data_IF_221575898615
#
_entry.id   IF_221575898615
#
_cell.length_a   1.000
_cell.length_b   1.000
_cell.length_c   1.000
_cell.angle_alpha   90.00
_cell.angle_beta   90.00
_cell.angle_gamma   90.00
#
_symmetry.space_group_name_H-M   'P 1'
#
loop_
_entity.id
_entity.type
_entity.pdbx_description
1 polymer ?
#
# COMPACT_ATOMS: atom_id res chain seq x y z
N UNK A 1 -32.84 -8.01 -0.71
CA UNK A 1 -32.11 -7.08 -2.39
C UNK A 1 -30.91 -7.74 -2.55
N UNK A 2 -31.04 -8.29 -3.70
CA UNK A 2 -29.26 -8.61 -4.17
C UNK A 2 -28.60 -7.70 -4.89
N UNK A 3 -27.79 -7.17 -4.02
CA UNK A 3 -26.63 -6.27 -4.56
C UNK A 3 -26.00 -6.98 -5.88
N UNK A 4 -25.44 -6.22 -6.50
CA UNK A 4 -24.97 -6.75 -7.78
C UNK A 4 -23.53 -6.94 -7.57
N UNK A 5 -23.01 -8.19 -8.50
CA UNK A 5 -21.61 -8.56 -7.84
C UNK A 5 -20.38 -7.61 -7.71
N UNK A 6 -20.74 -6.19 -8.28
CA UNK A 6 -19.86 -5.41 -7.97
C UNK A 6 -20.16 -4.71 -6.24
N UNK A 7 -21.34 -4.19 -6.45
CA UNK A 7 -21.90 -3.71 -5.75
C UNK A 7 -21.73 -4.70 -3.76
N UNK A 8 -21.68 -5.78 -4.28
CA UNK A 8 -21.62 -6.63 -3.30
C UNK A 8 -19.68 -6.25 -2.85
N UNK A 9 -19.00 -6.55 -3.93
CA UNK A 9 -17.51 -6.53 -3.78
C UNK A 9 -17.40 -5.25 -3.01
N UNK A 10 -18.07 -3.44 -3.63
CA UNK A 10 -17.82 -2.50 -2.91
C UNK A 10 -17.86 -2.45 -1.22
N UNK A 11 -19.11 -3.50 -0.86
CA UNK A 11 -19.94 -3.22 0.37
C UNK A 11 -18.99 -3.99 1.41
N UNK A 12 -18.51 -5.30 0.82
CA UNK A 12 -17.96 -5.90 1.52
C UNK A 12 -16.31 -5.08 1.41
N UNK A 13 -15.85 -4.57 0.38
CA UNK A 13 -14.54 -4.41 1.06
C UNK A 13 -14.53 -3.37 1.80
N UNK A 14 -16.22 -2.02 1.62
CA UNK A 14 -16.17 -1.04 2.91
C UNK A 14 -16.10 -1.56 4.15
N UNK A 15 -16.75 -2.94 4.59
CA UNK A 15 -16.69 -3.13 5.90
C UNK A 15 -15.61 -3.83 6.13
N UNK A 16 -14.16 -4.69 5.28
CA UNK A 16 -13.44 -5.56 5.88
C UNK A 16 -12.12 -4.37 6.15
N UNK A 17 -12.31 -2.88 5.54
CA UNK A 17 -11.46 -2.25 5.11
C UNK A 17 -11.32 -1.32 6.73
N UNK A 18 -12.34 -0.87 7.67
CA UNK A 18 -11.90 -0.51 8.88
C UNK A 18 -11.11 -2.03 9.35
N UNK A 19 -11.70 -2.61 9.58
CA UNK A 19 -11.30 -4.24 10.45
C UNK A 19 -9.92 -4.41 9.75
N UNK A 20 -9.31 -3.99 8.78
CA UNK A 20 -7.90 -4.37 8.26
C UNK A 20 -7.05 -3.35 9.06
N UNK A 21 -7.90 -2.07 8.67
CA UNK A 21 -7.16 -0.62 9.56
C UNK A 21 -6.90 -0.65 10.76
N UNK A 22 -7.50 -0.94 11.61
CA UNK A 22 -7.79 -1.79 12.96
C UNK A 22 -6.55 -2.72 13.39
N UNK A 23 -6.42 -4.05 12.61
CA UNK A 23 -5.49 -5.18 12.59
C UNK A 23 -4.34 -4.76 12.27
N UNK A 24 -3.68 -3.81 11.46
CA UNK A 24 -2.77 -3.30 10.81
C UNK A 24 -2.11 -2.63 11.58
N UNK A 25 -3.27 -1.72 12.42
CA UNK A 25 -1.88 -0.88 13.23
C UNK A 25 -2.14 -1.43 14.84
N UNK A 26 -3.06 -2.21 15.35
CA UNK A 26 -2.76 -3.07 16.35
C UNK A 26 -1.62 -3.89 15.79
N UNK A 27 -1.21 -4.57 15.45
CA UNK A 27 0.11 -5.34 15.29
C UNK A 27 1.21 -4.44 14.34
N UNK A 28 1.02 -3.30 14.74
CA UNK A 28 1.70 -2.04 13.78
C UNK A 28 3.61 -2.29 14.07
N UNK A 29 3.87 -2.88 15.24
CA UNK A 29 4.87 -3.12 15.80
C UNK A 29 5.83 -3.94 15.32
N UNK A 30 4.68 -5.64 14.98
CA UNK A 30 5.54 -6.44 14.37
C UNK A 30 5.85 -6.42 12.90
N UNK A 31 4.54 -5.76 12.08
CA UNK A 31 4.74 -5.27 11.13
C UNK A 31 6.15 -4.30 10.59
N UNK A 32 6.18 -3.91 11.46
CA UNK A 32 7.37 -2.71 10.67
C UNK A 32 8.77 -3.51 10.92
N UNK A 33 8.98 -4.40 12.09
CA UNK A 33 10.22 -5.03 12.53
C UNK A 33 11.14 -5.27 10.60
N UNK A 34 10.52 -6.53 9.48
CA UNK A 34 10.42 -6.17 8.82
C UNK A 34 11.36 -5.33 8.07
N UNK A 35 10.34 -3.84 8.06
CA UNK A 35 10.31 -2.78 7.73
C UNK A 35 11.75 -1.94 7.88
N UNK A 36 11.93 -2.00 9.43
CA UNK A 36 12.90 -1.77 9.94
C UNK A 36 14.12 -2.11 9.73
N UNK A 37 14.17 -3.72 9.74
CA UNK A 37 15.49 -4.33 9.18
C UNK A 37 15.66 -4.12 8.06
N UNK A 38 15.12 -4.28 6.58
CA UNK A 38 15.51 -3.68 5.42
C UNK A 38 16.04 -2.56 5.61
N UNK A 39 15.23 -1.70 5.78
CA UNK A 39 16.04 -0.01 5.66
C UNK A 39 17.62 0.25 6.40
N UNK A 40 17.60 -0.56 7.87
CA UNK A 40 18.50 -0.42 8.30
C UNK A 40 19.71 -1.40 7.44
N UNK A 41 19.47 -2.47 6.67
CA UNK A 41 20.48 -3.14 6.01
C UNK A 41 20.82 -2.28 4.95
N UNK A 42 19.79 -1.56 4.17
CA UNK A 42 19.90 -0.59 2.50
C UNK A 42 21.09 -0.02 3.05
N UNK A 43 20.44 1.33 4.02
CA UNK A 43 21.31 2.38 4.89
C UNK A 43 23.04 2.02 5.30
N UNK A 44 22.93 1.07 6.06
CA UNK A 44 24.26 0.59 6.86
C UNK A 44 25.15 -0.04 5.41
N UNK A 45 24.28 -0.92 4.75
CA UNK A 45 25.25 -1.17 3.45
C UNK A 45 25.74 -0.20 2.81
N UNK A 46 25.04 0.52 2.51
CA UNK A 46 25.41 2.15 1.32
C UNK A 46 26.26 2.98 1.89
N UNK A 47 25.90 3.07 2.93
CA UNK A 47 26.35 4.45 3.81
C UNK A 47 26.87 4.31 5.19
N UNK A 48 27.68 2.99 5.18
CA UNK A 48 28.36 2.27 6.76
C UNK A 48 29.11 3.46 6.86
N UNK A 49 29.51 4.51 6.66
CA UNK A 49 30.64 5.62 7.56
C UNK A 49 29.54 6.69 8.34
N UNK A 50 27.97 6.59 7.73
CA UNK A 50 26.93 7.60 8.50
C UNK A 50 26.38 7.18 9.57
N UNK A 51 25.43 5.82 8.78
CA UNK A 51 24.51 5.08 9.63
C UNK A 51 25.26 3.54 10.09
N UNK A 52 24.85 3.57 11.96
CA UNK A 52 25.65 2.02 12.57
C UNK A 52 24.32 1.48 12.53
N UNK A 53 23.48 1.88 12.62
CA UNK A 53 21.97 0.88 13.05
C UNK A 53 20.73 1.81 13.19
N UNK A 54 19.63 0.71 14.04
CA UNK A 54 18.51 1.14 14.10
C UNK A 54 17.34 0.73 15.11
N UNK A 55 16.86 1.35 16.15
CA UNK A 55 15.94 1.15 17.07
C UNK A 55 14.73 0.89 17.16
N UNK A 56 14.04 0.26 17.38
CA UNK A 56 12.26 0.30 17.74
C UNK A 56 11.54 0.64 18.95
N UNK A 57 10.91 1.52 18.83
CA UNK A 57 9.84 2.03 20.12
C UNK A 57 8.27 1.89 19.45
N UNK A 58 7.84 0.85 19.64
CA UNK A 58 6.53 0.15 19.16
C UNK A 58 6.38 0.48 17.63
N UNK A 59 6.03 1.37 16.71
CA UNK A 59 6.17 1.53 15.15
C UNK A 59 6.93 2.74 14.81
N UNK A 60 7.61 3.18 15.87
CA UNK A 60 8.88 4.90 15.42
C UNK A 60 9.97 3.64 15.19
N UNK A 61 10.59 4.11 14.95
CA UNK A 61 11.99 3.82 13.97
C UNK A 61 13.12 4.76 14.52
N UNK A 62 14.20 4.78 15.17
CA UNK A 62 15.32 6.06 15.03
C UNK A 62 16.42 5.24 14.51
N UNK A 63 17.00 5.63 13.58
CA UNK A 63 18.11 5.61 12.73
C UNK A 63 19.33 6.35 13.57
N UNK A 64 20.15 5.58 13.84
CA UNK A 64 21.40 6.27 14.26
C UNK A 64 22.30 6.05 13.33
N UNK A 65 23.11 7.43 13.69
CA UNK A 65 24.42 8.12 13.15
C UNK A 65 25.62 8.38 13.95
N UNK A 66 27.01 8.18 13.13
CA UNK A 66 28.06 8.80 13.72
C UNK A 66 28.48 10.50 13.32
N UNK A 67 27.38 11.43 12.25
CA UNK A 67 27.67 12.46 12.65
C UNK A 67 27.60 13.17 13.68
N UNK A 68 28.06 14.40 14.19
CA UNK A 68 27.91 15.04 15.52
C UNK A 68 27.13 15.95 15.15
N UNK A 69 26.99 16.70 16.12
CA UNK A 69 25.47 17.75 15.88
C UNK A 69 26.22 18.89 15.51
N UNK A 70 25.75 19.68 14.39
CA UNK A 70 25.98 20.87 13.86
C UNK A 70 26.17 22.00 14.73
N UNK A 71 27.58 22.37 14.96
CA UNK A 71 27.73 23.59 16.20
C UNK A 71 27.09 25.11 15.91
N UNK A 72 26.05 25.66 14.84
CA UNK A 72 25.34 26.62 14.67
C UNK A 72 24.02 25.96 14.87
N UNK A 73 23.81 24.73 15.54
CA UNK A 73 22.23 24.72 16.24
C UNK A 73 22.66 24.50 18.06
N UNK A 74 23.80 24.43 17.71
CA UNK A 74 24.45 23.97 19.49
C UNK A 74 24.15 26.18 20.45
N UNK A 75 23.24 25.73 21.43
CA UNK A 75 23.02 26.94 22.32
C UNK A 75 24.64 27.20 22.74
N UNK A 76 25.05 29.05 22.75
CA UNK A 76 26.03 29.51 23.07
C UNK A 76 26.62 28.92 24.17
N UNK A 77 27.85 27.86 23.97
CA UNK A 77 28.85 27.94 25.41
C UNK A 77 28.68 25.75 25.62
N UNK A 78 27.79 25.36 24.65
CA UNK A 78 27.44 24.19 24.78
C UNK A 78 28.88 23.35 24.26
N UNK A 79 29.88 22.27 24.91
CA UNK A 79 30.82 21.64 24.28
C UNK A 79 29.99 20.70 23.41
N UNK A 80 30.44 20.86 21.78
CA UNK A 80 29.89 19.94 20.59
C UNK A 80 30.18 18.74 21.26
N UNK A 81 31.28 18.11 22.03
CA UNK A 81 31.71 16.38 22.63
C UNK A 81 31.01 16.19 23.66
N UNK A 82 29.68 17.17 24.33
CA UNK A 82 28.91 16.82 25.12
C UNK A 82 27.79 16.18 24.79
N UNK A 83 27.50 16.56 23.37
CA UNK A 83 25.94 16.02 22.83
C UNK A 83 26.34 14.74 22.14
N UNK A 84 25.21 13.93 22.14
CA UNK A 84 24.87 13.20 21.64
C UNK A 84 24.73 12.84 19.98
N UNK A 85 25.27 12.33 19.25
CA UNK A 85 25.46 12.26 17.55
C UNK A 85 23.72 12.01 17.05
N UNK A 86 23.68 13.15 15.88
CA UNK A 86 22.67 12.87 15.38
C UNK A 86 21.97 11.46 14.88
N UNK A 87 20.65 11.48 16.06
CA UNK A 87 19.66 10.22 15.60
C UNK A 87 18.16 11.03 14.78
N UNK A 88 18.25 10.24 13.80
CA UNK A 88 16.99 10.47 12.98
C UNK A 88 15.60 9.32 13.20
N UNK A 89 14.53 10.06 13.75
CA UNK A 89 13.39 9.42 14.09
C UNK A 89 12.19 9.67 12.65
N UNK A 90 11.54 8.09 12.27
CA UNK A 90 10.78 8.40 11.82
C UNK A 90 9.88 7.69 12.11
N UNK A 91 8.41 7.53 11.28
CA UNK A 91 7.18 7.03 11.44
C UNK A 91 7.02 5.89 10.38
N UNK A 92 7.21 4.81 10.21
CA UNK A 92 7.08 3.71 9.15
C UNK A 92 5.49 3.69 8.41
N UNK A 93 4.64 3.90 9.80
CA UNK A 93 3.07 3.83 8.96
C UNK A 93 2.81 4.36 8.33
N UNK A 94 3.21 5.64 8.26
CA UNK A 94 2.60 6.85 6.49
C UNK A 94 2.81 5.88 5.59
N UNK A 95 3.58 5.11 5.65
CA UNK A 95 4.15 4.33 4.07
C UNK A 95 3.72 3.03 4.09
N UNK A 96 2.69 2.63 5.32
CA UNK A 96 2.24 1.12 5.44
C UNK A 96 1.00 1.33 5.61
N UNK A 97 0.28 2.06 4.78
CA UNK A 97 -1.51 2.08 4.72
C UNK A 97 -1.76 1.24 3.77
N UNK A 98 -0.87 0.65 2.66
CA UNK A 98 -1.13 -0.26 1.50
C UNK A 98 -1.41 -1.87 2.24
N UNK A 99 -0.89 -1.95 3.13
CA UNK A 99 -1.36 -3.47 4.33
C UNK A 99 -2.74 -3.19 4.28
N UNK A 100 -3.56 -2.52 4.95
CA UNK A 100 -4.89 -2.36 5.34
C UNK A 100 -5.72 -2.40 3.81
N UNK A 101 -5.18 -1.50 3.56
CA UNK A 101 -6.01 -1.65 1.84
C UNK A 101 -6.00 -2.71 1.33
N UNK A 102 -5.03 -3.25 0.60
CA UNK A 102 -4.75 -4.83 0.01
C UNK A 102 -5.14 -5.68 1.26
N UNK A 103 -5.16 -5.81 2.21
CA UNK A 103 -5.78 -7.29 2.79
C UNK A 103 -7.45 -6.65 3.11
N UNK A 104 -7.96 -5.71 3.19
CA UNK A 104 -9.17 -5.73 2.96
C UNK A 104 -10.00 -5.95 1.19
N UNK A 105 -9.21 -5.60 0.76
CA UNK A 105 -9.64 -6.32 -0.44
C UNK A 105 -9.95 -7.79 -0.97
N UNK A 106 -8.35 -8.09 -0.34
CA UNK A 106 -8.18 -9.61 -0.37
C UNK A 106 -9.63 -10.27 0.35
N UNK A 107 -9.15 -10.13 1.66
CA UNK A 107 -10.61 -10.32 2.41
C UNK A 107 -12.07 -10.22 1.76
N UNK A 108 -12.60 -8.82 1.06
CA UNK A 108 -13.72 -9.18 0.10
C UNK A 108 -13.87 -10.02 -1.17
N UNK A 109 -12.58 -10.25 -1.39
CA UNK A 109 -12.33 -11.18 -2.55
C UNK A 109 -12.97 -12.69 -2.55
N UNK A 110 -14.14 -12.89 -3.00
CA UNK A 110 -14.83 -14.93 -2.74
C UNK A 110 -13.31 -15.91 -3.24
N UNK A 111 -12.47 -15.65 -1.96
CA UNK A 111 -11.81 -16.61 -2.64
C UNK A 111 -11.85 -18.07 -1.55
N UNK A 112 -11.31 -19.19 -1.90
CA UNK A 112 -11.26 -20.10 -1.40
C UNK A 112 -9.68 -19.97 -0.26
N UNK A 113 -9.78 -20.46 1.19
CA UNK A 113 -8.77 -20.18 2.16
C UNK A 113 -7.16 -19.96 1.93
N UNK A 114 -7.06 -21.38 1.29
CA UNK A 114 -5.68 -21.12 0.83
C UNK A 114 -5.14 -20.33 -0.42
N UNK A 115 -5.56 -19.95 -1.00
CA UNK A 115 -5.79 -18.82 -1.93
C UNK A 115 -5.93 -17.44 -1.34
N UNK A 116 -6.92 -17.06 -0.38
CA UNK A 116 -6.68 -15.99 0.35
C UNK A 116 -5.36 -15.94 1.04
N UNK A 117 -5.09 -16.83 1.94
CA UNK A 117 -3.38 -16.60 2.80
C UNK A 117 -2.29 -16.34 2.13
N UNK A 118 -2.11 -17.30 0.35
CA UNK A 118 -0.99 -17.30 -0.33
C UNK A 118 -0.77 -15.45 -0.58
N UNK A 119 -2.26 -15.05 -1.16
CA UNK A 119 -2.30 -13.80 -1.66
C UNK A 119 -2.21 -12.71 -0.15
N UNK A 120 -2.61 -13.10 0.73
CA UNK A 120 -1.79 -12.14 2.56
C UNK A 120 -0.21 -12.33 2.01
N UNK A 121 0.17 -13.57 2.48
CA UNK A 121 1.41 -13.72 2.33
C UNK A 121 2.30 -13.50 0.92
N UNK A 122 1.78 -13.07 -0.29
CA UNK A 122 2.43 -12.06 -1.02
C UNK A 122 2.43 -10.93 -0.98
N UNK A 123 1.31 -10.28 -0.51
CA UNK A 123 0.74 -8.70 -0.11
C UNK A 123 2.23 -8.29 0.85
N UNK A 124 2.55 -9.23 1.79
CA UNK A 124 3.76 -8.63 3.03
C UNK A 124 4.67 -8.90 2.67
N UNK A 125 5.40 -10.03 1.97
CA UNK A 125 6.38 -9.99 0.78
C UNK A 125 6.57 -9.03 0.05
N UNK A 126 5.80 -8.68 -0.79
CA UNK A 126 5.64 -7.52 -1.43
C UNK A 126 5.48 -5.98 -0.94
N UNK A 127 5.18 -5.88 0.31
CA UNK A 127 4.82 -4.28 0.85
C UNK A 127 5.72 -4.14 2.26
N UNK A 128 6.57 -5.07 2.36
CA UNK A 128 7.84 -4.45 3.23
C UNK A 128 8.79 -3.82 2.14
N UNK A 129 9.53 -4.31 1.26
CA UNK A 129 10.16 -3.34 0.48
C UNK A 129 9.56 -2.20 0.41
N UNK A 130 8.58 -1.88 -0.41
CA UNK A 130 7.74 -0.93 -0.86
C UNK A 130 7.81 0.23 0.19
N UNK A 131 7.57 -0.42 1.73
CA UNK A 131 7.75 0.79 2.59
C UNK A 131 8.72 0.85 2.78
N UNK A 132 9.52 0.15 3.14
CA UNK A 132 11.40 -0.05 3.76
C UNK A 132 12.12 1.33 2.55
N UNK A 133 11.28 0.91 1.05
CA UNK A 133 11.89 2.23 0.29
C UNK A 133 11.96 3.77 0.80
N UNK A 134 9.67 3.58 1.46
CA UNK A 134 9.60 4.84 1.87
C UNK A 134 10.54 5.23 2.96
N UNK A 135 10.66 4.60 4.11
CA UNK A 135 10.90 4.75 5.10
C UNK A 135 12.94 5.01 4.98
N UNK A 136 13.61 4.76 3.93
CA UNK A 136 14.71 5.01 3.34
C UNK A 136 14.86 6.15 3.23
N UNK A 137 14.17 6.59 2.39
CA UNK A 137 14.04 8.46 1.45
C UNK A 137 13.31 9.21 2.78
N UNK A 138 12.64 8.79 3.67
CA UNK A 138 12.42 9.75 4.60
C UNK A 138 13.62 9.90 5.91
N UNK A 139 14.50 8.58 5.69
CA UNK A 139 15.87 9.09 7.02
C UNK A 139 16.29 9.97 6.00
N UNK A 140 16.88 9.68 4.60
CA UNK A 140 17.49 10.79 3.96
C UNK A 140 17.39 11.93 3.73
N UNK A 141 16.09 12.32 3.42
CA UNK A 141 15.35 13.17 3.54
C UNK A 141 15.88 14.04 4.93
N UNK A 142 15.34 13.40 6.05
CA UNK A 142 15.71 14.15 7.16
C UNK A 142 16.82 14.21 7.67
N UNK A 143 18.51 13.33 7.27
CA UNK A 143 19.27 13.78 7.26
C UNK A 143 19.81 15.18 6.44
N UNK A 144 19.28 15.45 5.21
CA UNK A 144 19.72 16.75 4.22
C UNK A 144 18.85 17.56 4.64
N UNK A 145 18.10 17.67 5.42
CA UNK A 145 17.17 19.00 5.39
C UNK A 145 17.21 19.49 6.83
N UNK A 146 17.05 18.49 7.94
CA UNK A 146 17.03 18.55 9.36
C UNK A 146 18.20 18.46 10.27
N UNK A 147 19.41 18.42 9.42
CA UNK A 147 20.63 18.13 10.37
C UNK A 147 21.76 18.57 9.86
N UNK A 148 21.47 20.33 9.16
CA UNK A 148 22.35 21.22 9.19
C UNK A 148 23.51 20.89 8.22
N UNK A 149 24.12 21.55 7.67
CA UNK A 149 25.86 21.96 6.79
C UNK A 149 26.21 20.29 6.62
N UNK A 150 26.39 19.36 7.85
CA UNK A 150 27.07 17.89 8.25
C UNK A 150 26.03 17.41 7.28
N UNK A 151 24.70 17.42 7.59
CA UNK A 151 23.96 16.88 6.81
C UNK A 151 23.69 17.05 5.08
N UNK A 152 23.70 17.97 4.84
CA UNK A 152 23.69 18.38 3.51
C UNK A 152 25.24 18.10 2.88
N UNK A 153 26.43 17.55 3.64
CA UNK A 153 27.49 17.46 3.04
C UNK A 153 27.76 16.06 3.06
N UNK A 154 26.98 15.24 3.70
CA UNK A 154 27.09 13.52 3.77
C UNK A 154 26.08 13.22 3.06
N UNK A 155 24.86 13.95 2.28
CA UNK A 155 24.33 13.39 1.52
C UNK A 155 24.43 14.11 -0.08
N UNK A 156 25.34 15.17 -0.10
CA UNK A 156 25.85 15.65 -1.42
C UNK A 156 27.39 14.42 -1.67
N UNK A 157 28.02 13.91 -0.91
CA UNK A 157 28.93 13.20 -0.85
C UNK A 157 28.64 11.33 -1.19
N UNK A 158 27.53 11.59 -0.75
CA UNK A 158 26.99 10.58 -1.52
C UNK A 158 26.05 10.50 -3.16
N UNK A 159 26.16 11.53 -3.69
CA UNK A 159 26.09 12.26 -5.09
C UNK A 159 24.62 12.47 -5.06
N UNK A 160 23.60 12.32 -3.74
CA UNK A 160 22.50 12.52 -4.00
C UNK A 160 22.01 14.26 -4.57
N UNK A 161 21.78 14.07 -5.43
CA UNK A 161 20.48 15.47 -5.84
C UNK A 161 19.73 16.08 -5.04
N UNK A 162 19.40 17.44 -4.17
CA UNK A 162 17.57 17.59 -3.26
C UNK A 162 16.83 17.09 -4.19
N UNK A 163 16.33 17.52 -5.39
CA UNK A 163 15.39 17.45 -6.55
C UNK A 163 15.42 15.36 -6.83
N UNK A 164 15.93 14.93 -6.65
CA UNK A 164 15.85 13.07 -6.67
C UNK A 164 15.45 12.23 -5.33
N UNK A 165 16.08 13.38 -4.11
CA UNK A 165 16.04 12.87 -3.28
C UNK A 165 13.99 13.24 -2.60
N UNK A 166 13.77 14.48 -2.66
CA UNK A 166 12.76 14.96 -3.09
C UNK A 166 11.52 14.07 -4.08
N UNK A 167 11.80 13.54 -4.94
CA UNK A 167 11.51 12.67 -5.77
C UNK A 167 11.14 11.45 -5.19
N UNK A 168 12.05 10.66 -4.58
CA UNK A 168 11.96 9.28 -4.16
C UNK A 168 11.04 9.62 -2.81
N UNK A 169 11.44 10.40 -2.19
CA UNK A 169 10.72 10.74 -0.64
C UNK A 169 8.65 10.68 -1.33
N UNK A 170 8.64 11.55 -2.15
CA UNK A 170 7.02 11.55 -2.52
C UNK A 170 6.80 10.44 -3.42
N UNK A 171 7.81 9.88 -4.63
CA UNK A 171 6.94 8.59 -4.84
C UNK A 171 6.70 7.41 -3.68
N UNK A 172 7.84 7.73 -2.74
CA UNK A 172 7.04 6.46 -1.64
C UNK A 172 6.67 7.26 -0.68
N UNK A 173 6.50 8.56 -0.26
CA UNK A 173 5.26 8.34 0.24
C UNK A 173 3.83 8.72 -0.05
N UNK A 174 3.33 9.46 -1.76
CA UNK A 174 1.84 9.36 -1.90
C UNK A 174 2.06 8.00 -2.97
N UNK A 175 2.45 7.85 -3.76
CA UNK A 175 2.27 7.31 -5.39
C UNK A 175 2.37 5.95 -4.85
N UNK A 176 3.57 5.43 -4.22
CA UNK A 176 3.56 3.96 -4.28
C UNK A 176 2.66 3.14 -3.32
N UNK A 177 2.36 3.97 -2.17
CA UNK A 177 1.38 3.34 -1.18
C UNK A 177 0.41 3.28 -1.13
N UNK A 178 -0.50 4.28 -2.45
CA UNK A 178 -1.68 4.34 -2.79
C UNK A 178 -1.92 3.38 -4.23
N UNK A 179 -1.29 3.48 -4.76
CA UNK A 179 -1.06 2.58 -6.29
C UNK A 179 -0.87 1.32 -6.01
N UNK A 180 0.09 0.52 -5.42
CA UNK A 180 0.33 -0.36 -5.43
C UNK A 180 -0.22 -0.92 -5.13
N UNK A 181 -0.86 -1.73 -3.83
CA UNK A 181 -1.53 -2.29 -3.24
C UNK A 181 -2.51 -2.72 -4.44
N UNK A 182 -3.48 -1.52 -5.32
CA UNK A 182 -4.42 -1.98 -5.59
C UNK A 182 -3.88 -2.83 -7.19
N UNK A 183 -2.43 -2.40 -8.00
CA UNK A 183 -2.31 -2.97 -8.82
C UNK A 183 -2.10 -4.43 -8.95
N UNK A 184 -1.40 -5.02 -7.32
CA UNK A 184 -1.22 -6.03 -6.61
C UNK A 184 -2.19 -6.83 -6.37
N UNK A 185 -3.42 -6.48 -6.17
CA UNK A 185 -4.88 -7.45 -5.73
C UNK A 185 -5.29 -7.60 -7.41
N UNK A 186 -4.76 -6.74 -8.42
CA UNK A 186 -5.58 -6.43 -9.87
C UNK A 186 -4.93 -7.70 -10.43
N UNK A 187 -3.23 -8.11 -10.28
CA UNK A 187 -2.21 -8.58 -11.04
C UNK A 187 -3.17 -9.83 -10.56
N UNK A 188 -3.37 -10.71 -9.14
CA UNK A 188 -3.59 -11.75 -8.32
C UNK A 188 -5.02 -11.96 -8.64
N UNK A 189 -5.81 -11.32 -8.88
CA UNK A 189 -7.13 -11.57 -9.01
C UNK A 189 -7.94 -11.19 -10.75
N UNK A 190 -7.33 -10.88 -11.59
CA UNK A 190 -7.57 -10.71 -12.94
C UNK A 190 -8.77 -11.57 -13.33
N UNK A 191 -8.71 -13.13 -13.54
CA UNK A 191 -9.96 -13.66 -13.89
C UNK A 191 -11.35 -13.63 -12.92
N UNK A 192 -11.04 -12.88 -11.53
CA UNK A 192 -12.42 -12.66 -10.56
C UNK A 192 -12.81 -11.06 -11.25
N UNK A 193 -11.67 -10.05 -11.77
CA UNK A 193 -12.08 -8.91 -12.27
C UNK A 193 -12.41 -8.82 -13.86
N UNK A 194 -12.63 -9.88 -14.42
CA UNK A 194 -12.91 -10.04 -15.58
C UNK A 194 -14.46 -10.75 -15.77
N UNK A 195 -14.64 -11.47 -15.02
CA UNK A 195 -15.98 -11.96 -14.24
C UNK A 195 -17.18 -10.77 -14.02
N UNK A 196 -16.40 -10.20 -12.73
CA UNK A 196 -17.15 -9.01 -12.43
C UNK A 196 -17.85 -7.92 -13.01
N UNK A 197 -16.80 -7.60 -14.55
CA UNK A 197 -16.94 -6.93 -15.50
C UNK A 197 -17.71 -7.06 -16.27
N UNK A 198 -17.69 -8.26 -17.33
CA UNK A 198 -17.99 -9.27 -18.02
C UNK A 198 -20.12 -8.79 -17.60
N UNK A 199 -20.66 -9.45 -16.00
CA UNK A 199 -21.76 -9.66 -15.61
C UNK A 199 -22.33 -8.56 -15.57
N UNK A 200 -21.39 -7.03 -15.14
CA UNK A 200 -22.39 -6.07 -15.04
C UNK A 200 -22.90 -5.46 -16.63
N UNK A 201 -22.06 -5.65 -17.51
CA UNK A 201 -22.19 -5.02 -19.17
C UNK A 201 -23.57 -5.52 -19.31
N UNK A 202 -23.41 -7.39 -18.87
CA UNK A 202 -24.82 -8.07 -19.58
C UNK A 202 -26.23 -7.55 -18.83
N UNK A 203 -25.60 -6.82 -17.63
CA UNK A 203 -27.19 -6.49 -16.67
C UNK A 203 -27.07 -4.92 -17.22
N UNK A 204 -26.37 -4.19 -17.72
CA UNK A 204 -26.41 -2.78 -18.10
C UNK A 204 -27.08 -2.99 -19.64
N UNK A 205 -26.85 -3.83 -20.59
CA UNK A 205 -27.43 -4.39 -21.87
C UNK A 205 -29.13 -4.94 -21.49
N UNK A 206 -29.23 -5.51 -20.46
CA UNK A 206 -30.52 -6.09 -20.14
C UNK A 206 -31.53 -4.63 -19.47
N UNK A 207 -30.92 -4.01 -18.81
CA UNK A 207 -31.65 -2.65 -18.35
C UNK A 207 -31.48 -1.68 -19.52
N UNK A 208 -30.78 -1.19 -20.21
CA UNK A 208 -31.20 -0.45 -21.45
C UNK A 208 -31.80 -0.78 -23.29
N UNK A 209 -31.67 -2.02 -23.49
CA UNK A 209 -32.13 -2.64 -24.40
C UNK A 209 -33.15 -3.90 -24.50
N UNK A 210 -33.45 -4.51 -22.81
CA UNK A 210 -33.75 -5.47 -22.81
C UNK A 210 -35.88 -5.20 -22.47
N UNK A 211 -36.01 -4.30 -23.16
CA UNK A 211 -37.46 -3.15 -22.73
C UNK A 211 -38.73 -4.23 -23.98
N UNK A 212 -38.21 -4.65 -24.94
CA UNK A 212 -38.78 -5.24 -26.08
C UNK A 212 -38.79 -6.73 -26.16
N UNK A 213 -39.55 -7.69 -25.27
CA UNK A 213 -39.76 -8.81 -25.62
C UNK A 213 -40.86 -8.48 -26.16
N UNK A 214 -40.90 -8.53 -27.59
CA UNK A 214 -42.27 -8.89 -28.87
C UNK A 214 -42.55 -10.17 -28.11
N UNK A 215 -43.84 -10.83 -28.03
CA UNK A 215 -44.30 -12.05 -27.77
C UNK A 215 -44.40 -12.80 -28.80
N UNK A 216 -44.11 -13.76 -29.37
CA UNK A 216 -44.22 -14.83 -30.38
C UNK A 216 -46.01 -15.06 -30.41
N UNK A 217 -46.43 -14.69 -31.48
CA UNK A 217 -47.35 -15.08 -31.46
C UNK A 217 -48.40 -16.52 -31.63
N UNK A 218 -48.63 -16.61 -30.48
CA UNK A 218 -48.70 -18.26 -30.36
C UNK A 218 -50.35 -18.40 -31.16
N UNK A 219 -50.10 -19.07 -32.34
CA UNK A 219 -50.85 -19.75 -33.20
C UNK A 219 -52.13 -20.40 -32.92
N UNK A 220 -53.28 -19.70 -32.84
CA UNK A 220 -54.53 -19.62 -32.68
C UNK A 220 -54.87 -21.56 -33.28
N UNK A 221 -55.17 -21.97 -32.69
CA UNK A 221 -56.45 -23.30 -32.78
C UNK A 221 -57.32 -22.96 -33.64
N UNK A 222 -57.45 -23.52 -34.49
CA UNK A 222 -58.72 -23.27 -35.50
C UNK A 222 -59.67 -24.60 -35.25
N UNK A 223 -61.01 -23.80 -34.64
CA UNK A 223 -62.09 -25.14 -34.56
C UNK A 223 -62.64 -26.21 -35.86
N UNK A 224 -62.64 -26.89 -35.84
CA UNK A 224 -64.14 -28.23 -36.48
C UNK A 224 -64.20 -27.91 -37.45
N UNK A 225 -63.74 -29.15 -38.60
CA UNK A 225 -65.47 -29.90 -39.08
C UNK A 225 -64.75 -30.93 -40.01
N UNK A 226 -64.94 -31.92 -39.79
CA UNK A 226 -66.29 -33.06 -40.65
C UNK A 226 -65.47 -34.23 -41.73
N UNK A 227 -65.68 -35.37 -40.77
CA UNK A 227 -66.59 -36.24 -41.39
C UNK A 227 -66.41 -37.20 -42.54
N UNK A 228 -66.07 -38.37 -42.27
CA UNK A 228 -66.58 -39.45 -43.54
C UNK A 228 -65.62 -39.77 -44.53
N UNK A 229 -65.18 -40.93 -45.02
CA UNK A 229 -64.73 -41.72 -46.01
C UNK A 229 -63.65 -42.88 -45.77
#
# INVERSE_FOLDING_TARGET
MFLGPLKTLLFSAALWLPLSFFVWFYLSAILVMPVRWLAEQVLVSWMPQIFTGSEQLRHLVTMFTVLPVDQGMLPPGVDPSMVQPISIDVNPMIYGYSFPVLIGLVMATPLKLRQRMLQIAIALACLWPIQSFGVVFDVLKSLRFESGDIGVAAIQGAGLSANLLAFCYQLGYLILPAVFPIFLWVAMNKRFIERLVTVDDDRLEDVVYGGEKVPAERPTKSPRDGEAG
#
